data_IF_223649557486
#
_entry.id   IF_223649557486
#
_cell.length_a   1.000
_cell.length_b   1.000
_cell.length_c   1.000
_cell.angle_alpha   90.00
_cell.angle_beta   90.00
_cell.angle_gamma   90.00
#
_symmetry.space_group_name_H-M   'P 1'
#
loop_
_entity.id
_entity.type
_entity.pdbx_description
1 polymer ?
#
# COMPACT_ATOMS: atom_id res chain seq x y z
N UNK A 1 30.38 -22.54 30.60
CA UNK A 1 29.20 -21.80 30.44
C UNK A 1 27.96 -22.63 31.21
N UNK A 2 27.85 -21.72 32.53
CA UNK A 2 26.91 -22.71 33.67
C UNK A 2 25.77 -23.57 33.00
N UNK A 3 25.49 -24.49 32.93
CA UNK A 3 24.31 -25.40 33.16
C UNK A 3 23.38 -25.02 33.36
N UNK A 4 22.35 -25.30 32.43
CA UNK A 4 20.75 -24.75 33.22
C UNK A 4 20.24 -24.82 34.42
N UNK A 5 20.59 -26.25 34.94
CA UNK A 5 20.43 -26.24 36.53
C UNK A 5 21.13 -25.38 37.46
N UNK A 6 22.56 -24.94 37.19
CA UNK A 6 23.19 -24.14 37.64
C UNK A 6 22.70 -22.61 37.86
N UNK A 7 22.22 -22.43 36.10
CA UNK A 7 21.82 -21.22 36.04
C UNK A 7 20.49 -20.81 36.83
N UNK A 8 19.54 -22.09 36.60
CA UNK A 8 18.15 -22.06 37.59
C UNK A 8 18.42 -21.86 39.46
N UNK A 9 19.52 -22.61 39.92
CA UNK A 9 19.69 -22.48 41.06
C UNK A 9 20.45 -21.08 41.99
N UNK A 10 21.07 -20.33 40.64
CA UNK A 10 21.63 -18.93 40.79
C UNK A 10 20.08 -17.94 41.22
N UNK A 11 19.65 -18.18 40.02
CA UNK A 11 17.93 -17.38 40.00
C UNK A 11 17.40 -17.67 41.24
N UNK A 12 17.07 -18.72 41.85
CA UNK A 12 16.36 -19.53 43.00
C UNK A 12 17.20 -18.65 44.34
N UNK A 13 18.26 -18.80 44.49
CA UNK A 13 19.14 -17.93 45.09
C UNK A 13 18.88 -16.81 45.33
N UNK A 14 18.89 -16.06 44.01
CA UNK A 14 18.65 -14.53 44.11
C UNK A 14 17.37 -14.17 44.49
N UNK A 15 16.60 -15.27 44.53
CA UNK A 15 14.71 -14.43 44.78
C UNK A 15 15.15 -14.89 46.01
N UNK A 16 15.27 -15.84 47.01
CA UNK A 16 15.13 -16.26 48.12
C UNK A 16 15.39 -15.06 49.20
N UNK A 17 16.79 -14.41 48.30
CA UNK A 17 17.03 -13.41 49.51
C UNK A 17 16.22 -11.95 48.84
N UNK A 18 15.12 -11.80 48.09
CA UNK A 18 14.45 -11.00 47.82
C UNK A 18 14.71 -9.73 46.63
N UNK A 19 15.75 -10.39 46.13
CA UNK A 19 16.81 -9.79 44.73
C UNK A 19 16.51 -10.16 43.49
N UNK A 20 15.06 -9.47 43.35
CA UNK A 20 14.10 -9.61 42.06
C UNK A 20 14.32 -8.63 40.78
N UNK A 21 15.33 -7.61 41.29
CA UNK A 21 16.03 -7.14 39.93
C UNK A 21 17.57 -7.77 39.73
N UNK A 22 17.76 -7.79 40.19
CA UNK A 22 19.28 -9.02 39.98
C UNK A 22 19.09 -10.57 39.55
N UNK A 23 17.81 -11.17 40.09
CA UNK A 23 17.38 -12.27 39.65
C UNK A 23 16.53 -12.25 38.17
N UNK A 24 16.11 -11.18 37.67
CA UNK A 24 15.66 -10.84 36.69
C UNK A 24 16.98 -10.76 35.59
N UNK A 25 18.38 -10.05 35.77
CA UNK A 25 19.05 -9.47 35.14
C UNK A 25 19.95 -11.51 34.99
N UNK A 26 20.14 -11.79 36.02
CA UNK A 26 21.17 -13.19 35.98
C UNK A 26 19.90 -13.90 35.12
N UNK A 27 18.53 -14.28 34.93
CA UNK A 27 17.50 -15.04 34.00
C UNK A 27 17.96 -14.81 32.46
N UNK A 28 17.65 -13.20 32.30
CA UNK A 28 18.07 -12.53 30.90
C UNK A 28 19.75 -12.96 30.17
N UNK A 29 20.54 -12.58 31.18
CA UNK A 29 21.82 -13.12 30.75
C UNK A 29 21.89 -14.67 30.25
N UNK A 30 21.09 -15.29 31.35
CA UNK A 30 21.58 -17.09 31.51
C UNK A 30 20.87 -17.57 30.39
N UNK A 31 19.51 -16.92 29.35
CA UNK A 31 18.62 -16.99 28.34
C UNK A 31 17.67 -18.09 29.21
N UNK A 32 17.02 -18.12 30.16
CA UNK A 32 16.09 -18.30 31.57
C UNK A 32 14.36 -17.54 31.26
N UNK A 33 14.68 -17.24 29.60
CA UNK A 33 13.00 -16.04 28.97
C UNK A 33 11.90 -16.65 29.74
N UNK A 34 11.48 -17.73 30.04
CA UNK A 34 10.62 -18.25 30.69
C UNK A 34 10.12 -17.67 31.85
N UNK A 35 11.37 -18.20 32.83
CA UNK A 35 11.26 -17.58 34.62
C UNK A 35 11.58 -16.16 34.20
N UNK A 36 12.55 -15.55 33.16
CA UNK A 36 12.48 -13.80 33.41
C UNK A 36 10.75 -12.93 32.88
N UNK A 37 10.17 -13.88 31.71
CA UNK A 37 8.92 -12.96 31.42
C UNK A 37 7.88 -13.08 32.65
N UNK A 38 7.99 -14.73 33.38
CA UNK A 38 6.66 -14.70 34.33
C UNK A 38 7.50 -14.04 35.16
N UNK A 39 8.79 -13.61 35.90
CA UNK A 39 8.78 -12.36 37.07
C UNK A 39 7.92 -11.42 36.74
N UNK A 40 8.60 -10.85 35.57
CA UNK A 40 8.61 -9.43 34.99
C UNK A 40 7.14 -9.23 34.69
N UNK A 41 6.26 -10.12 34.26
CA UNK A 41 4.51 -10.00 34.50
C UNK A 41 4.35 -9.74 35.88
N UNK A 42 4.78 -10.10 36.86
CA UNK A 42 4.40 -9.64 38.49
C UNK A 42 5.05 -8.83 38.88
N UNK A 43 5.94 -8.00 38.17
CA UNK A 43 6.40 -6.80 38.15
C UNK A 43 5.68 -5.70 37.63
N UNK A 44 6.48 -4.33 37.57
CA UNK A 44 5.87 -3.42 37.18
C UNK A 44 6.08 -3.02 35.63
N UNK A 45 5.04 -2.74 34.85
CA UNK A 45 4.64 -2.43 33.47
C UNK A 45 6.12 -2.25 33.09
N UNK A 46 6.77 -1.22 33.34
CA UNK A 46 8.44 -1.04 32.38
C UNK A 46 9.02 -1.87 32.58
N UNK A 47 9.42 -2.52 33.70
CA UNK A 47 10.02 -3.63 33.86
C UNK A 47 9.52 -4.89 32.53
N UNK A 48 8.24 -5.49 32.76
CA UNK A 48 8.00 -6.12 31.82
C UNK A 48 8.12 -5.83 30.21
N UNK A 49 7.77 -4.10 29.93
CA UNK A 49 8.12 -3.48 28.58
C UNK A 49 9.71 -4.13 28.47
N UNK A 50 10.57 -3.68 29.13
CA UNK A 50 12.41 -3.60 29.07
C UNK A 50 12.72 -5.43 28.73
N UNK A 51 11.71 -6.75 29.36
CA UNK A 51 12.30 -7.93 29.37
C UNK A 51 11.83 -8.11 27.96
N UNK A 52 10.25 -7.81 28.07
CA UNK A 52 9.82 -8.30 26.46
C UNK A 52 10.89 -7.44 25.29
N UNK A 53 11.44 -6.44 25.40
CA UNK A 53 12.00 -5.88 24.17
C UNK A 53 13.36 -6.60 24.60
N UNK A 54 13.95 -6.91 25.03
CA UNK A 54 15.53 -7.34 25.37
C UNK A 54 15.06 -9.04 24.85
N UNK A 55 14.04 -9.89 25.16
CA UNK A 55 13.80 -11.24 24.29
C UNK A 55 13.83 -10.98 23.08
N UNK A 56 13.24 -10.21 22.66
CA UNK A 56 11.96 -9.84 21.28
C UNK A 56 13.35 -9.43 19.94
N UNK A 57 14.43 -8.49 20.87
CA UNK A 57 16.05 -7.96 20.27
C UNK A 57 17.11 -9.40 19.93
N UNK A 58 16.77 -10.53 20.59
CA UNK A 58 17.82 -11.85 21.11
C UNK A 58 16.96 -12.45 19.41
N UNK A 59 16.26 -12.00 19.28
CA UNK A 59 15.88 -13.17 17.62
C UNK A 59 16.39 -12.69 16.54
N UNK A 60 16.58 -13.60 15.65
CA UNK A 60 17.38 -13.17 14.18
C UNK A 60 16.52 -11.73 13.67
N UNK A 61 17.00 -10.81 13.42
CA UNK A 61 16.17 -9.68 12.76
C UNK A 61 15.62 -10.35 11.44
N UNK A 62 16.01 -10.97 10.89
CA UNK A 62 15.74 -11.36 9.46
C UNK A 62 14.22 -12.45 9.60
N UNK A 63 13.88 -12.74 10.88
CA UNK A 63 12.79 -13.47 11.26
C UNK A 63 11.48 -13.01 11.30
N UNK A 64 10.51 -13.25 10.66
CA UNK A 64 9.15 -12.75 10.74
C UNK A 64 8.38 -12.63 12.17
N UNK A 65 9.15 -13.82 13.09
CA UNK A 65 9.02 -13.71 14.16
C UNK A 65 9.30 -12.62 15.18
N UNK A 66 10.32 -11.59 14.61
CA UNK A 66 10.54 -10.90 15.27
C UNK A 66 9.92 -9.44 14.96
N UNK A 67 9.46 -9.66 13.81
CA UNK A 67 8.30 -8.45 13.28
C UNK A 67 7.02 -8.58 13.93
N UNK A 68 6.53 -10.19 14.14
CA UNK A 68 5.49 -10.27 14.79
C UNK A 68 5.28 -9.81 15.83
N UNK A 69 6.37 -9.78 17.45
CA UNK A 69 6.41 -9.90 18.16
C UNK A 69 6.58 -8.01 18.58
N UNK A 70 7.05 -7.64 17.90
CA UNK A 70 7.57 -6.00 18.00
C UNK A 70 6.26 -5.24 17.34
N UNK A 71 5.37 -5.66 16.43
CA UNK A 71 3.72 -5.39 16.16
C UNK A 71 2.81 -5.68 17.72
N UNK A 72 3.40 -6.69 17.74
CA UNK A 72 2.43 -7.34 19.56
C UNK A 72 2.45 -6.17 20.46
N UNK A 73 3.85 -5.84 20.67
CA UNK A 73 4.49 -5.17 21.19
C UNK A 73 4.03 -3.26 21.04
N UNK A 74 3.33 -3.17 20.55
CA UNK A 74 2.74 -1.76 19.80
C UNK A 74 3.53 -0.92 19.39
N UNK A 75 4.77 -1.86 18.53
CA UNK A 75 5.89 -0.75 18.10
C UNK A 75 5.67 -1.14 16.45
N UNK A 76 6.02 0.09 15.79
CA UNK A 76 6.52 -0.34 14.04
C UNK A 76 7.87 -1.12 14.33
N UNK A 77 7.58 -2.40 13.23
CA UNK A 77 8.54 -3.38 13.17
C UNK A 77 10.03 -2.88 12.31
N UNK A 78 10.94 -3.02 13.03
CA UNK A 78 12.12 -2.55 12.15
C UNK A 78 12.19 -3.27 10.77
N UNK A 79 11.39 -4.71 10.42
CA UNK A 79 11.58 -5.06 9.18
C UNK A 79 11.30 -4.19 8.40
N UNK A 80 9.91 -3.00 8.17
CA UNK A 80 9.00 -2.07 8.22
C UNK A 80 10.18 -0.96 7.52
N UNK A 81 11.75 -0.59 8.34
CA UNK A 81 12.47 0.46 8.05
C UNK A 81 13.55 0.38 7.47
N UNK A 82 14.00 -1.29 7.31
CA UNK A 82 15.17 -1.96 7.15
C UNK A 82 14.55 -2.97 5.85
N UNK A 83 13.61 -3.17 5.69
CA UNK A 83 13.59 -4.03 4.44
C UNK A 83 13.99 -3.83 3.04
N UNK A 84 14.49 -4.46 2.09
CA UNK A 84 15.60 -4.79 1.11
C UNK A 84 16.59 -4.44 1.26
N UNK A 85 17.11 -4.47 2.50
CA UNK A 85 18.74 -4.93 2.01
C UNK A 85 18.94 -6.56 2.12
N UNK A 86 20.42 -7.04 1.53
CA UNK A 86 20.77 -8.47 1.51
C UNK A 86 20.57 -9.05 2.88
N UNK A 87 20.56 -8.54 4.16
CA UNK A 87 21.00 -9.20 4.78
C UNK A 87 18.91 -9.74 5.71
N UNK A 88 18.16 -9.07 4.95
CA UNK A 88 16.85 -9.24 4.83
C UNK A 88 16.11 -10.27 4.52
N UNK A 89 15.10 -11.06 4.47
CA UNK A 89 15.03 -12.08 3.40
C UNK A 89 13.90 -11.94 2.67
N UNK A 90 13.46 -10.60 2.12
CA UNK A 90 12.81 -9.95 1.68
C UNK A 90 11.45 -9.54 2.75
N UNK A 91 10.95 -8.12 1.72
CA UNK A 91 9.65 -7.58 1.94
C UNK A 91 8.43 -8.81 2.52
N UNK A 92 7.95 -9.63 1.38
CA UNK A 92 7.18 -10.18 1.59
C UNK A 92 6.63 -11.20 2.58
N UNK A 93 7.74 -11.93 3.72
CA UNK A 93 7.27 -12.62 4.87
C UNK A 93 7.02 -11.71 5.78
N UNK A 94 7.51 -10.41 6.02
CA UNK A 94 7.07 -9.40 6.84
C UNK A 94 5.81 -8.84 6.80
N UNK A 95 5.84 -8.35 5.53
CA UNK A 95 3.93 -7.85 5.10
C UNK A 95 3.15 -8.86 5.34
N UNK A 96 3.31 -10.10 5.08
CA UNK A 96 2.16 -11.08 5.32
C UNK A 96 2.31 -11.20 6.38
N UNK A 97 2.94 -11.38 7.25
CA UNK A 97 3.36 -11.22 9.07
C UNK A 97 2.04 -10.27 9.56
N UNK A 98 2.62 -9.22 9.11
CA UNK A 98 1.98 -7.52 9.44
C UNK A 98 0.52 -7.82 9.33
N UNK A 99 0.28 -7.97 8.04
CA UNK A 99 -1.62 -8.41 7.49
C UNK A 99 -2.14 -9.57 8.30
N UNK A 100 -1.58 -11.00 8.56
CA UNK A 100 -2.28 -11.68 9.22
C UNK A 100 -2.21 -11.63 10.61
N UNK A 101 -1.83 -10.81 11.33
CA UNK A 101 -1.88 -10.84 12.75
C UNK A 101 -2.05 -9.05 13.25
N UNK A 102 -2.97 -8.68 12.46
CA UNK A 102 -3.18 -7.59 13.33
C UNK A 102 -3.64 -7.53 14.32
N UNK A 103 -3.29 -5.95 15.27
CA UNK A 103 -3.37 -5.79 16.94
C UNK A 103 -4.81 -5.76 16.86
N UNK A 104 -5.14 -4.94 18.41
CA UNK A 104 -5.80 -3.94 18.89
C UNK A 104 -5.93 -2.85 18.04
N UNK A 105 -4.78 -2.22 17.37
CA UNK A 105 -5.15 -0.98 17.07
C UNK A 105 -4.73 -0.89 15.45
N UNK A 106 -5.40 -0.81 14.28
CA UNK A 106 -5.21 -0.95 13.11
C UNK A 106 -4.69 -0.16 12.66
N UNK A 107 -4.18 1.10 13.04
CA UNK A 107 -3.80 2.71 12.74
C UNK A 107 -2.19 2.12 12.78
N UNK A 108 -1.62 1.44 14.15
CA UNK A 108 -0.48 0.54 13.98
C UNK A 108 0.00 -0.18 12.62
N UNK A 109 -0.57 -1.14 12.42
CA UNK A 109 -0.57 -1.81 11.37
C UNK A 109 -0.35 -0.98 9.73
N UNK A 110 -1.61 -0.46 9.80
CA UNK A 110 -1.35 0.29 8.63
C UNK A 110 -0.43 1.75 8.67
N UNK A 111 0.21 2.09 9.84
CA UNK A 111 1.81 3.17 9.41
C UNK A 111 2.79 2.39 9.17
N UNK A 112 2.91 0.71 10.03
CA UNK A 112 4.20 -0.11 9.90
C UNK A 112 3.71 -0.48 8.38
N UNK A 113 3.00 -0.90 7.72
CA UNK A 113 2.71 -1.12 6.25
C UNK A 113 3.00 0.29 5.44
N UNK A 114 3.20 1.57 5.46
CA UNK A 114 3.44 2.23 4.85
C UNK A 114 4.73 2.75 5.00
N UNK A 115 5.23 2.10 6.42
CA UNK A 115 6.72 2.60 6.43
C UNK A 115 7.86 1.99 5.87
N UNK A 116 7.03 0.49 5.30
CA UNK A 116 7.86 -0.43 4.88
C UNK A 116 7.91 0.09 3.00
N UNK A 117 6.32 0.34 2.96
CA UNK A 117 6.53 1.08 1.53
C UNK A 117 7.07 2.50 1.07
N UNK A 118 7.36 3.18 2.01
CA UNK A 118 8.50 3.97 1.82
C UNK A 118 10.28 4.12 1.67
N UNK A 119 10.07 2.67 2.93
CA UNK A 119 10.83 2.12 2.87
C UNK A 119 11.68 1.60 1.40
N UNK A 120 10.85 0.74 0.67
CA UNK A 120 11.32 0.18 -0.50
C UNK A 120 11.57 0.86 -1.66
N UNK A 121 10.33 2.22 -1.68
CA UNK A 121 10.43 3.48 -2.67
C UNK A 121 11.62 3.83 -2.77
N UNK A 122 12.50 4.65 -1.43
CA UNK A 122 13.95 5.11 -1.44
C UNK A 122 14.75 3.99 -2.11
N UNK A 123 14.46 2.69 -1.53
CA UNK A 123 15.59 1.97 -2.65
C UNK A 123 15.37 1.45 -4.17
N UNK A 124 14.20 1.95 -4.68
CA UNK A 124 13.88 1.78 -5.88
C UNK A 124 13.12 0.58 -6.16
N UNK A 125 12.64 -0.04 -5.02
CA UNK A 125 11.52 -1.06 -5.30
C UNK A 125 9.93 -0.38 -5.45
N UNK A 126 9.94 0.05 -6.51
CA UNK A 126 8.64 0.75 -7.29
C UNK A 126 7.39 -0.44 -6.61
N UNK A 127 7.32 -1.38 -7.69
CA UNK A 127 6.24 -2.45 -7.47
C UNK A 127 6.02 -2.56 -5.89
N UNK A 128 7.18 -3.23 -5.43
CA UNK A 128 7.20 -3.40 -3.83
C UNK A 128 6.23 -2.52 -3.25
N UNK A 129 6.80 -1.24 -3.25
CA UNK A 129 6.39 -0.08 -1.92
C UNK A 129 4.85 0.09 -2.86
N UNK A 130 4.32 0.44 -3.64
CA UNK A 130 2.77 0.21 -4.52
C UNK A 130 2.02 -1.16 -3.46
N UNK A 131 2.68 -2.16 -3.78
CA UNK A 131 1.79 -3.48 -2.80
C UNK A 131 1.66 -3.02 -1.56
N UNK A 132 2.79 -2.63 -0.79
CA UNK A 132 2.56 -1.93 0.64
C UNK A 132 1.26 -0.92 1.06
N UNK A 133 1.54 -0.05 -0.30
CA UNK A 133 -0.24 1.57 -0.30
C UNK A 133 -0.76 0.50 -0.42
N UNK A 134 -1.07 -0.48 -1.41
CA UNK A 134 -2.62 -1.20 -1.67
C UNK A 134 -2.69 -1.76 -0.64
N UNK A 135 -1.92 -2.95 0.52
CA UNK A 135 -2.52 -3.57 1.33
C UNK A 135 -2.66 -2.40 2.62
N UNK A 136 -2.29 -1.36 2.83
CA UNK A 136 -2.44 -0.36 3.44
C UNK A 136 -3.70 0.94 3.14
N UNK A 137 -3.87 0.38 2.08
CA UNK A 137 -5.63 1.37 1.46
C UNK A 137 -4.95 2.71 1.44
N UNK A 138 -3.85 3.30 0.74
CA UNK A 138 -3.51 4.69 0.96
C UNK A 138 -4.20 5.08 -0.65
N UNK A 139 -4.71 6.26 -0.41
CA UNK A 139 -5.47 6.81 -1.57
C UNK A 139 -4.85 7.28 -3.12
N UNK A 140 -5.29 7.10 -3.82
CA UNK A 140 -4.81 7.49 -5.09
C UNK A 140 -4.45 8.94 -5.01
N UNK A 141 -2.78 9.55 -5.50
CA UNK A 141 -2.54 11.27 -5.30
C UNK A 141 -3.05 11.24 -6.67
N UNK A 142 -2.25 13.06 -6.87
CA UNK A 142 -2.28 13.21 -7.77
C UNK A 142 -1.00 13.02 -8.53
N UNK A 143 -0.84 13.53 -9.80
CA UNK A 143 0.38 13.86 -10.44
C UNK A 143 1.12 15.50 -9.56
N UNK A 144 2.51 15.22 -9.49
CA UNK A 144 3.67 16.68 -8.81
C UNK A 144 3.59 16.99 -7.01
N UNK A 145 2.10 15.96 -6.84
CA UNK A 145 2.01 16.35 -5.17
C UNK A 145 3.02 15.29 -4.70
N UNK A 146 4.28 15.70 -4.44
CA UNK A 146 5.39 15.17 -3.67
C UNK A 146 5.30 14.30 -2.29
N UNK A 147 4.21 14.80 -1.73
CA UNK A 147 3.24 14.33 -0.57
C UNK A 147 2.79 12.80 -0.82
N UNK A 148 2.03 12.69 -2.01
CA UNK A 148 1.34 11.61 -2.65
C UNK A 148 2.48 10.49 -2.55
N UNK A 149 1.92 9.06 -2.50
CA UNK A 149 2.59 7.80 -2.10
C UNK A 149 2.48 6.60 -3.78
N UNK A 150 1.40 7.34 -4.50
CA UNK A 150 0.88 6.32 -5.00
C UNK A 150 -0.09 7.40 -6.28
N UNK A 151 -0.07 6.87 -7.38
CA UNK A 151 -0.19 7.68 -8.78
C UNK A 151 -0.99 6.65 -9.27
N UNK A 152 0.08 6.27 -10.17
CA UNK A 152 -0.02 5.15 -11.15
C UNK A 152 0.49 3.74 -10.30
N UNK A 153 -0.12 2.57 -10.79
CA UNK A 153 0.56 1.14 -10.54
C UNK A 153 1.66 1.11 -11.63
N UNK A 154 2.97 0.51 -10.69
CA UNK A 154 3.97 0.12 -11.41
C UNK A 154 5.11 1.64 -12.01
N UNK A 155 4.73 2.56 -11.40
CA UNK A 155 5.67 4.04 -12.15
C UNK A 155 5.79 4.75 -10.64
N UNK A 156 6.91 5.25 -10.83
CA UNK A 156 7.04 6.64 -10.10
C UNK A 156 7.04 7.72 -10.13
N UNK A 157 6.43 8.01 -9.78
CA UNK A 157 6.04 9.68 -9.72
C UNK A 157 6.94 10.61 -9.37
N UNK A 158 7.68 10.52 -8.65
CA UNK A 158 9.03 11.19 -8.70
C UNK A 158 9.70 11.51 -10.12
N UNK A 159 9.22 10.86 -10.86
CA UNK A 159 9.93 10.94 -12.55
C UNK A 159 9.30 11.90 -13.68
N UNK A 160 10.11 12.48 -14.11
CA UNK A 160 9.21 13.48 -15.28
C UNK A 160 8.45 12.96 -15.98
N UNK A 161 6.85 13.26 -15.94
CA UNK A 161 5.68 13.10 -16.80
C UNK A 161 5.72 12.16 -17.62
N UNK A 162 6.64 12.25 -18.91
CA UNK A 162 6.61 11.21 -19.83
C UNK A 162 7.28 9.89 -19.78
N UNK A 163 8.52 10.02 -18.27
CA UNK A 163 8.80 8.43 -18.08
C UNK A 163 7.89 7.85 -17.00
N UNK A 164 6.87 8.72 -16.23
CA UNK A 164 5.83 8.44 -15.35
C UNK A 164 4.45 7.42 -15.99
N UNK A 165 4.21 8.30 -17.02
CA UNK A 165 2.55 8.20 -17.31
C UNK A 165 3.20 7.21 -18.99
N UNK A 166 3.47 5.88 -18.28
CA UNK A 166 3.60 5.07 -19.50
C UNK A 166 2.43 4.21 -19.90
N UNK A 167 1.87 4.09 -21.03
CA UNK A 167 0.98 2.99 -21.26
C UNK A 167 0.75 1.74 -20.28
N UNK A 168 1.90 1.21 -20.05
CA UNK A 168 1.68 -0.10 -18.79
C UNK A 168 1.47 0.39 -17.85
N UNK A 169 2.17 1.95 -17.20
CA UNK A 169 1.34 2.39 -16.29
C UNK A 169 -0.02 2.50 -15.83
N UNK A 170 -0.53 3.10 -17.01
CA UNK A 170 -1.78 3.40 -17.25
C UNK A 170 -2.62 1.81 -17.11
N UNK A 171 -2.21 1.18 -18.12
CA UNK A 171 -3.09 -0.24 -18.51
C UNK A 171 -3.10 -1.26 -16.85
N UNK A 172 -2.01 -1.03 -15.99
CA UNK A 172 -1.68 -1.74 -14.85
C UNK A 172 -2.96 -1.08 -13.35
N UNK A 173 -2.95 0.41 -13.73
CA UNK A 173 -3.91 0.95 -12.62
C UNK A 173 -5.49 0.76 -12.88
N UNK A 174 -5.33 0.04 -13.92
CA UNK A 174 -7.01 0.37 -15.28
C UNK A 174 -7.44 -1.46 -14.41
N UNK A 175 -6.36 -2.20 -14.81
CA UNK A 175 -6.53 -3.50 -14.18
C UNK A 175 -7.38 -3.41 -12.71
N UNK A 176 -6.00 -2.93 -11.80
CA UNK A 176 -6.07 -2.88 -10.79
C UNK A 176 -8.08 -2.07 -10.52
N UNK A 177 -8.09 -1.08 -11.00
CA UNK A 177 -9.72 -0.46 -10.79
C UNK A 177 -10.83 -1.23 -11.17
N UNK A 178 -10.35 -1.71 -12.53
CA UNK A 178 -11.46 -3.22 -12.75
C UNK A 178 -11.60 -4.19 -11.49
N UNK A 179 -10.54 -4.83 -11.07
CA UNK A 179 -10.63 -5.96 -9.91
C UNK A 179 -11.58 -5.30 -8.74
N UNK A 180 -11.24 -3.89 -8.49
CA UNK A 180 -11.73 -3.37 -7.26
C UNK A 180 -13.48 -3.25 -7.91
N UNK A 181 -13.82 -2.96 -9.18
CA UNK A 181 -15.07 -3.05 -9.45
C UNK A 181 -15.70 -4.30 -9.60
N UNK A 182 -15.33 -5.28 -10.06
CA UNK A 182 -15.54 -6.56 -9.11
C UNK A 182 -16.41 -7.14 -8.17
N UNK A 183 -15.97 -6.28 -7.01
CA UNK A 183 -15.90 -6.03 -5.66
C UNK A 183 -17.32 -5.09 -5.45
N UNK A 184 -16.76 -3.75 -5.98
CA UNK A 184 -17.93 -2.36 -5.60
C UNK A 184 -17.78 -2.01 -6.67
N UNK A 185 -19.06 -1.84 -7.39
CA UNK A 185 -19.38 -1.50 -8.90
C UNK A 185 -19.22 -0.39 -8.68
N UNK A 186 -19.40 0.66 -8.06
CA UNK A 186 -19.16 1.76 -7.59
C UNK A 186 -17.94 2.70 -7.71
N UNK A 187 -16.45 1.61 -7.27
CA UNK A 187 -15.42 1.57 -7.16
C UNK A 187 -15.04 2.30 -8.48
N UNK A 188 -14.11 3.53 -8.39
CA UNK A 188 -13.89 4.66 -9.29
C UNK A 188 -12.68 5.54 -8.45
N UNK A 189 -11.58 5.38 -9.71
CA UNK A 189 -10.08 6.56 -9.33
C UNK A 189 -10.27 7.95 -9.20
N UNK A 190 -10.58 9.14 -8.61
CA UNK A 190 -11.09 10.35 -9.56
C UNK A 190 -9.63 11.11 -10.25
N UNK A 191 -8.31 11.00 -9.44
CA UNK A 191 -7.58 11.51 -10.07
C UNK A 191 -6.79 10.31 -11.17
N UNK A 192 -7.13 9.20 -11.24
CA UNK A 192 -7.16 8.47 -12.86
C UNK A 192 -8.00 8.41 -13.90
N UNK A 193 -8.75 9.08 -13.77
CA UNK A 193 -9.94 9.76 -15.32
C UNK A 193 -8.64 10.69 -16.05
N UNK A 194 -7.80 11.70 -15.61
CA UNK A 194 -6.73 12.40 -16.49
C UNK A 194 -6.14 10.91 -17.42
N UNK A 195 -5.75 10.44 -16.38
CA UNK A 195 -4.23 9.15 -17.13
C UNK A 195 -5.41 8.09 -18.28
N UNK A 196 -6.47 8.55 -17.83
CA UNK A 196 -7.47 7.46 -19.02
C UNK A 196 -7.90 8.14 -20.26
N UNK A 197 -7.66 9.77 -20.39
CA UNK A 197 -8.04 10.65 -21.24
C UNK A 197 -6.42 10.91 -22.08
N UNK A 198 -5.32 10.95 -21.13
CA UNK A 198 -4.06 11.07 -22.06
C UNK A 198 -3.78 9.48 -22.98
N UNK A 199 -4.56 8.33 -22.56
CA UNK A 199 -4.76 7.16 -23.03
C UNK A 199 -5.33 6.95 -24.33
N UNK A 200 -6.53 7.66 -24.08
CA UNK A 200 -7.28 7.87 -25.30
C UNK A 200 -7.04 8.76 -26.21
N UNK A 201 -6.02 9.79 -25.66
CA UNK A 201 -5.69 10.63 -26.74
C UNK A 201 -4.18 9.64 -28.14
N UNK A 202 -3.47 8.96 -26.68
CA UNK A 202 -2.71 7.99 -27.65
C UNK A 202 -3.25 7.17 -28.68
N UNK A 203 -4.38 6.30 -28.21
CA UNK A 203 -5.32 5.62 -29.21
C UNK A 203 -5.70 5.89 -30.29
N UNK A 204 -6.43 7.86 -30.26
CA UNK A 204 -6.12 8.37 -31.98
C UNK A 204 -5.20 8.30 -32.14
N UNK A 205 -4.02 8.55 -31.69
CA UNK A 205 -2.45 9.17 -32.65
C UNK A 205 -2.29 7.58 -32.70
N UNK A 206 -2.30 6.73 -32.26
CA UNK A 206 -2.51 5.11 -33.07
C UNK A 206 -3.95 4.24 -33.83
N UNK A 207 -4.35 5.72 -34.47
CA UNK A 207 -5.43 4.95 -35.95
C UNK A 207 -6.57 3.99 -35.01
N UNK A 208 -6.76 3.96 -33.73
CA UNK A 208 -7.80 3.44 -32.90
C UNK A 208 -8.96 4.41 -32.60
N UNK A 209 -9.74 4.51 -33.06
CA UNK A 209 -10.55 6.29 -32.85
C UNK A 209 -12.13 5.70 -32.11
N UNK A 210 -12.37 4.29 -32.01
CA UNK A 210 -13.76 3.87 -31.76
C UNK A 210 -12.88 3.04 -30.10
N UNK A 211 -12.07 2.54 -29.95
CA UNK A 211 -11.52 2.38 -28.45
C UNK A 211 -11.46 3.85 -27.72
N UNK A 212 -11.14 4.91 -28.45
CA UNK A 212 -10.99 6.48 -27.57
C UNK A 212 -12.05 6.99 -27.31
N UNK A 213 -13.04 6.75 -28.50
CA UNK A 213 -14.71 6.90 -28.01
C UNK A 213 -14.90 6.05 -27.05
N UNK A 214 -14.57 4.78 -26.75
CA UNK A 214 -15.12 3.88 -25.74
C UNK A 214 -14.50 4.48 -24.40
N UNK A 215 -13.21 4.72 -23.99
CA UNK A 215 -12.37 5.58 -23.34
C UNK A 215 -13.48 7.26 -22.94
N UNK A 216 -13.77 7.47 -23.57
CA UNK A 216 -14.49 9.15 -23.55
C UNK A 216 -15.85 8.68 -22.71
N UNK A 217 -16.46 7.65 -23.25
CA UNK A 217 -17.82 7.53 -22.57
C UNK A 217 -17.60 7.20 -21.20
N UNK A 218 -16.85 6.16 -20.81
CA UNK A 218 -16.43 5.27 -19.43
C UNK A 218 -15.65 6.79 -18.29
N UNK A 219 -15.31 7.79 -19.35
CA UNK A 219 -14.42 8.81 -18.41
C UNK A 219 -15.90 9.25 -17.99
N UNK A 220 -16.57 10.04 -18.78
CA UNK A 220 -17.68 10.40 -18.81
C UNK A 220 -18.92 10.01 -17.70
N UNK A 221 -19.01 9.00 -18.10
CA UNK A 221 -20.25 8.17 -16.78
C UNK A 221 -19.29 8.10 -15.74
N UNK A 222 -17.92 7.97 -15.49
CA UNK A 222 -17.10 8.01 -13.98
C UNK A 222 -17.09 9.53 -13.22
N UNK A 223 -16.99 10.48 -14.22
CA UNK A 223 -16.92 11.84 -13.59
C UNK A 223 -18.32 12.42 -12.74
N UNK A 224 -19.74 11.98 -14.33
CA UNK A 224 -20.68 12.45 -13.52
C UNK A 224 -21.17 11.85 -12.19
N UNK A 225 -20.53 10.43 -11.74
CA UNK A 225 -21.01 9.75 -10.58
C UNK A 225 -20.21 10.40 -9.53
N UNK A 226 -19.18 10.66 -9.85
CA UNK A 226 -18.60 12.02 -8.27
C UNK A 226 -19.31 13.08 -7.92
N UNK A 227 -19.19 13.04 -6.54
CA UNK A 227 -19.80 14.15 -5.93
C UNK A 227 -18.63 15.57 -5.84
N UNK A 228 -17.60 15.36 -6.33
CA UNK A 228 -16.02 16.59 -6.68
C UNK A 228 -16.73 17.34 -8.09
N UNK A 229 -16.66 18.65 -8.18
CA UNK A 229 -16.45 19.08 -9.34
C UNK A 229 -15.41 18.65 -9.92
N UNK A 230 -16.00 18.28 -11.27
CA UNK A 230 -14.92 18.26 -12.52
C UNK A 230 -14.02 18.74 -13.08
N UNK A 231 -12.52 18.49 -13.31
CA UNK A 231 -11.70 19.37 -14.02
C UNK A 231 -12.12 20.12 -15.02
N UNK A 232 -12.03 21.43 -15.14
CA UNK A 232 -12.71 21.87 -16.20
C UNK A 232 -11.96 21.84 -17.77
N UNK A 233 -10.71 21.39 -17.01
CA UNK A 233 -9.73 21.58 -18.41
C UNK A 233 -9.87 20.30 -19.07
N UNK A 234 -9.96 18.67 -17.87
CA UNK A 234 -10.44 17.54 -18.42
C UNK A 234 -11.94 17.14 -19.29
N UNK A 235 -12.85 18.30 -18.61
CA UNK A 235 -13.68 18.11 -19.21
C UNK A 235 -13.76 18.67 -20.82
N UNK A 236 -13.27 20.23 -20.98
CA UNK A 236 -12.86 20.55 -22.56
C UNK A 236 -12.00 20.24 -23.31
N UNK A 237 -11.46 19.03 -22.69
CA UNK A 237 -10.48 17.89 -23.56
C UNK A 237 -11.04 17.17 -24.01
N UNK A 238 -12.57 16.58 -23.51
CA UNK A 238 -13.30 15.18 -23.39
C UNK A 238 -14.07 16.00 -24.65
N UNK A 239 -14.68 16.77 -24.39
CA UNK A 239 -15.51 17.09 -25.37
C UNK A 239 -15.16 17.92 -26.63
N UNK A 240 -13.74 18.22 -26.52
CA UNK A 240 -13.01 18.37 -28.20
C UNK A 240 -12.98 17.27 -28.85
N UNK A 241 -12.03 16.25 -28.30
CA UNK A 241 -12.03 14.85 -28.25
C UNK A 241 -13.45 13.80 -29.00
N UNK A 242 -13.88 14.05 -27.81
CA UNK A 242 -15.72 13.27 -28.54
C UNK A 242 -15.74 13.65 -29.29
N UNK A 243 -16.15 15.15 -29.98
CA UNK A 243 -16.81 15.92 -31.34
C UNK A 243 -16.01 15.23 -32.30
N UNK A 244 -15.03 15.37 -32.44
CA UNK A 244 -14.15 14.73 -33.21
C UNK A 244 -14.30 13.21 -33.54
N UNK A 245 -14.51 12.70 -32.66
CA UNK A 245 -14.52 10.74 -32.38
C UNK A 245 -16.32 10.94 -32.88
N UNK A 246 -16.91 11.35 -32.71
CA UNK A 246 -18.93 11.20 -32.91
C UNK A 246 -18.55 10.42 -34.70
N UNK A 247 -17.98 10.79 -35.24
CA UNK A 247 -18.68 9.92 -36.52
C UNK A 247 -17.52 8.84 -36.60
N UNK A 248 -16.69 8.28 -35.57
CA UNK A 248 -16.22 7.16 -36.17
C UNK A 248 -16.72 5.76 -34.89
N UNK A 249 -17.70 6.00 -34.28
CA UNK A 249 -18.73 4.88 -33.45
C UNK A 249 -19.21 3.96 -34.48
N UNK A 250 -18.74 2.99 -34.65
CA UNK A 250 -19.09 1.65 -35.31
C UNK A 250 -20.43 1.71 -35.11
N UNK A 251 -21.36 2.06 -33.89
CA UNK A 251 -22.41 2.01 -34.26
C UNK A 251 -23.43 2.61 -34.91
N UNK A 252 -22.79 4.12 -35.23
CA UNK A 252 -23.12 5.06 -35.90
C UNK A 252 -23.04 4.79 -37.59
N UNK A 253 -21.80 3.74 -38.20
CA UNK A 253 -21.75 3.37 -39.02
C UNK A 253 -22.71 2.81 -39.46
N UNK A 254 -23.36 1.48 -38.79
CA UNK A 254 -24.68 0.26 -39.14
C UNK A 254 -26.13 1.81 -39.13
N UNK A 255 -26.17 2.89 -38.63
CA UNK A 255 -27.33 3.77 -38.54
C UNK A 255 -27.80 4.62 -39.91
N UNK A 256 -28.79 4.99 -40.58
CA UNK A 256 -29.54 5.31 -41.21
C UNK A 256 -29.10 7.07 -41.19
N UNK A 257 -28.58 7.26 -42.55
CA UNK A 257 -28.12 8.80 -41.94
C UNK A 257 -28.68 9.80 -41.63
N UNK A 258 -29.42 9.84 -41.32
CA UNK A 258 -30.97 10.80 -40.75
C UNK A 258 -30.29 10.18 -38.95
N UNK A 259 -29.80 9.06 -38.44
CA UNK A 259 -29.70 9.17 -36.79
C UNK A 259 -27.75 9.82 -36.92
N UNK A 260 -27.06 9.82 -37.90
CA UNK A 260 -26.11 10.29 -37.83
C UNK A 260 -25.56 11.20 -37.34
N UNK A 261 -26.44 12.51 -36.90
CA UNK A 261 -26.31 14.04 -36.37
C UNK A 261 -26.97 13.59 -35.46
N UNK A 262 -27.90 12.74 -34.47
CA UNK A 262 -28.17 13.01 -33.25
C UNK A 262 -27.07 13.20 -32.28
N UNK A 263 -26.65 13.96 -31.40
CA UNK A 263 -25.66 14.23 -30.54
C UNK A 263 -25.76 13.14 -29.23
N UNK A 264 -24.94 12.08 -29.25
CA UNK A 264 -25.35 11.37 -28.28
C UNK A 264 -25.50 11.50 -26.96
N UNK A 265 -26.24 10.87 -26.15
CA UNK A 265 -27.33 11.23 -25.19
C UNK A 265 -26.02 11.82 -23.70
N UNK A 266 -25.07 10.53 -23.91
CA UNK A 266 -24.15 11.53 -22.68
C UNK A 266 -23.31 12.55 -22.73
N UNK A 267 -23.03 13.13 -24.33
CA UNK A 267 -22.80 14.76 -24.46
C UNK A 267 -23.80 15.40 -23.98
N UNK A 268 -24.57 15.15 -24.59
CA UNK A 268 -25.99 16.48 -23.65
C UNK A 268 -26.32 16.55 -22.60
N UNK A 269 -25.12 15.60 -21.74
CA UNK A 269 -25.15 15.94 -20.21
C UNK A 269 -24.00 16.20 -19.57
N UNK A 270 -22.72 16.36 -20.33
CA UNK A 270 -21.65 17.12 -20.36
C UNK A 270 -21.82 18.94 -19.88
#
# INVERSE_FOLDING_TARGET
ANTPKQALEKFTRLLLFGRKKEALEWAMRSRLWGHALFLASKMDNRTYSYVMSRFTTGLAMNDPLQTLFQLLSGRIPQASTCCGDERWRGWRPHLATILANQTGDPELSRRAIITMGDTLALKGLIDAAHVCYLMAEVPFGSFGVKTDKLVLLGSDHGLPFQKFATNEAIQRTEMFEYCQRLGNPHYSIPAFQAFKFIYACRLVDYGLPSQALHYCEGIVASVLKQPMVPSPVLLAGLIRLAERLKLCDPQLSERPEEEQELEPDWLKNL
#
